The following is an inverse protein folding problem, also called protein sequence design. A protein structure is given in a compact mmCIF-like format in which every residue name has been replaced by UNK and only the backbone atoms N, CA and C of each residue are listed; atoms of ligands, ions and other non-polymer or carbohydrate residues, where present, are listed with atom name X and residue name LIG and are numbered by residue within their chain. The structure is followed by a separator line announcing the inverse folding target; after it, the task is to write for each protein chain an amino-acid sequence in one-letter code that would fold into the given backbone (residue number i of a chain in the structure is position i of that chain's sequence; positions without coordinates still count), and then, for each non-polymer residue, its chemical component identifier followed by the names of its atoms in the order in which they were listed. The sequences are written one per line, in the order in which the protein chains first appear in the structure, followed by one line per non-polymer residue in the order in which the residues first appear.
data_IF_772504969580
#
_entry.id   IF_772504969580
#
_cell.length_a   1.000
_cell.length_b   1.000
_cell.length_c   1.000
_cell.angle_alpha   90.00
_cell.angle_beta   90.00
_cell.angle_gamma   90.00
#
_symmetry.space_group_name_H-M   'P 1'
#
loop_
_entity.id
_entity.type
_entity.pdbx_description
1 polymer ?
#
# COMPACT_ATOMS: atom_id res chain seq x y z
N UNK A 1 -54.24 -36.22 -15.67
CA UNK A 1 -52.87 -36.09 -14.88
C UNK A 1 -51.97 -34.62 -15.37
N UNK A 2 -51.95 -34.03 -14.73
CA UNK A 2 -51.24 -32.64 -14.68
C UNK A 2 -50.13 -32.49 -14.08
N UNK A 3 -48.93 -31.62 -14.53
CA UNK A 3 -47.73 -31.77 -14.52
C UNK A 3 -47.22 -30.18 -13.53
N UNK A 4 -46.75 -30.22 -12.58
CA UNK A 4 -46.62 -28.74 -11.90
C UNK A 4 -44.98 -28.43 -11.78
N UNK A 5 -44.55 -27.84 -12.76
CA UNK A 5 -43.48 -27.38 -12.66
C UNK A 5 -43.18 -25.82 -11.61
N UNK A 6 -42.09 -26.06 -10.58
CA UNK A 6 -41.87 -24.97 -10.06
C UNK A 6 -40.30 -24.25 -10.44
N UNK A 7 -40.35 -22.79 -10.99
CA UNK A 7 -39.48 -22.30 -11.12
C UNK A 7 -38.91 -21.24 -9.88
N UNK A 8 -37.48 -21.84 -9.40
CA UNK A 8 -37.16 -20.79 -8.24
C UNK A 8 -35.74 -20.10 -9.26
N UNK A 9 -35.85 -18.38 -8.64
CA UNK A 9 -34.76 -17.98 -8.99
C UNK A 9 -33.50 -18.34 -7.50
N UNK A 10 -32.36 -18.59 -8.12
CA UNK A 10 -31.31 -19.60 -7.16
C UNK A 10 -29.97 -18.51 -7.19
N UNK A 11 -29.98 -17.06 -8.17
CA UNK A 11 -29.30 -16.65 -8.28
C UNK A 11 -28.52 -16.32 -7.00
N UNK A 12 -28.78 -15.77 -5.64
CA UNK A 12 -28.23 -15.05 -4.90
C UNK A 12 -27.79 -16.25 -4.12
N UNK A 13 -28.17 -17.39 -3.88
CA UNK A 13 -27.95 -18.43 -3.36
C UNK A 13 -26.25 -19.32 -4.17
N UNK A 14 -26.53 -18.97 -5.81
CA UNK A 14 -25.09 -19.52 -6.04
C UNK A 14 -24.17 -18.43 -6.00
N UNK A 15 -24.46 -16.75 -5.50
CA UNK A 15 -23.85 -16.03 -5.36
C UNK A 15 -22.82 -16.21 -4.04
N UNK A 16 -23.79 -16.87 -2.90
CA UNK A 16 -23.33 -16.81 -1.70
C UNK A 16 -22.55 -17.74 -1.52
N UNK A 17 -22.83 -18.98 -2.37
CA UNK A 17 -22.00 -20.10 -2.57
C UNK A 17 -20.66 -19.90 -3.17
N UNK A 18 -20.81 -19.27 -3.99
CA UNK A 18 -19.32 -18.61 -4.86
C UNK A 18 -18.78 -18.12 -3.40
N UNK A 19 -19.05 -16.93 -3.01
CA UNK A 19 -18.45 -15.83 -2.19
C UNK A 19 -17.92 -16.88 -0.95
N UNK A 20 -18.70 -17.91 -0.61
CA UNK A 20 -18.22 -18.45 0.51
C UNK A 20 -16.96 -19.60 0.28
N UNK A 21 -17.19 -20.26 -1.01
CA UNK A 21 -15.89 -21.03 -1.76
C UNK A 21 -15.01 -19.87 -1.54
N UNK A 22 -14.93 -18.82 -2.51
CA UNK A 22 -13.51 -17.63 -2.60
C UNK A 22 -13.74 -17.78 -0.79
N UNK A 23 -14.17 -17.22 0.01
CA UNK A 23 -13.73 -16.93 1.96
C UNK A 23 -12.75 -17.91 1.97
N UNK A 24 -13.43 -18.71 1.75
CA UNK A 24 -12.87 -20.48 2.60
C UNK A 24 -11.29 -20.32 1.96
N UNK A 25 -11.10 -20.56 0.58
CA UNK A 25 -9.69 -20.90 0.04
C UNK A 25 -9.01 -18.88 0.51
N UNK A 26 -9.48 -18.37 0.67
CA UNK A 26 -8.52 -16.80 1.17
C UNK A 26 -8.51 -17.46 2.99
N UNK A 27 -9.42 -17.50 3.43
CA UNK A 27 -8.47 -17.95 5.00
C UNK A 27 -7.93 -19.19 5.20
N UNK A 28 -7.90 -20.16 4.20
CA UNK A 28 -6.71 -21.05 3.78
C UNK A 28 -5.25 -20.72 3.70
N UNK A 29 -5.23 -19.76 2.60
CA UNK A 29 -4.09 -19.33 2.24
C UNK A 29 -3.88 -17.66 3.09
N UNK A 30 -4.58 -17.27 4.19
CA UNK A 30 -4.35 -16.33 5.37
C UNK A 30 -3.68 -17.04 6.31
N UNK A 31 -4.06 -17.95 6.74
CA UNK A 31 -3.42 -18.47 7.89
C UNK A 31 -1.95 -18.69 7.44
N UNK A 32 -1.74 -19.67 6.59
CA UNK A 32 -0.37 -20.15 5.58
C UNK A 32 0.27 -18.94 5.55
N UNK A 33 0.07 -18.08 4.87
CA UNK A 33 0.51 -16.44 4.80
C UNK A 33 1.57 -16.05 5.69
N UNK A 34 0.57 -16.15 7.64
CA UNK A 34 1.17 -15.20 8.63
C UNK A 34 2.16 -16.10 8.89
N UNK A 35 2.73 -17.32 8.78
CA UNK A 35 3.55 -17.84 8.82
C UNK A 35 4.85 -18.02 7.75
N UNK A 36 4.34 -18.20 6.92
CA UNK A 36 5.13 -17.95 5.61
C UNK A 36 6.13 -16.49 5.26
N UNK A 37 5.11 -15.45 5.77
CA UNK A 37 5.30 -13.90 5.67
C UNK A 37 6.54 -13.94 6.61
N UNK A 38 6.90 -14.12 7.84
CA UNK A 38 8.28 -14.32 8.55
C UNK A 38 8.85 -14.87 8.16
N UNK A 39 8.98 -16.25 7.51
CA UNK A 39 9.85 -16.92 7.05
C UNK A 39 10.67 -16.07 5.32
N UNK A 40 9.76 -15.13 5.27
CA UNK A 40 10.32 -14.77 3.49
C UNK A 40 10.99 -13.44 4.22
N UNK A 41 10.80 -12.72 5.31
CA UNK A 41 10.66 -11.52 5.46
C UNK A 41 12.30 -11.48 6.13
N UNK A 42 12.58 -12.51 6.84
CA UNK A 42 13.80 -12.60 7.73
C UNK A 42 15.19 -12.96 6.39
N UNK A 43 14.90 -13.90 5.22
CA UNK A 43 16.13 -13.65 4.41
C UNK A 43 16.34 -12.23 3.54
N UNK A 44 15.00 -11.50 3.41
CA UNK A 44 14.59 -10.75 2.51
C UNK A 44 15.03 -9.60 3.64
N UNK A 45 14.97 -9.22 4.52
CA UNK A 45 15.37 -8.51 5.46
C UNK A 45 17.16 -8.68 5.64
N UNK A 46 17.36 -9.76 5.74
CA UNK A 46 18.98 -9.89 5.70
C UNK A 46 19.86 -9.49 4.00
N UNK A 47 18.91 -9.53 3.04
CA UNK A 47 19.41 -9.37 2.02
C UNK A 47 19.43 -7.52 1.61
N UNK A 48 18.69 -7.05 2.20
CA UNK A 48 18.52 -5.58 1.84
C UNK A 48 19.20 -4.94 2.67
N UNK A 49 19.81 -5.84 3.66
CA UNK A 49 20.88 -5.28 5.16
C UNK A 49 21.99 -5.35 4.38
N UNK A 50 22.34 -6.53 3.80
CA UNK A 50 23.42 -6.76 3.36
C UNK A 50 23.90 -5.82 2.29
N UNK A 51 23.03 -5.77 1.19
CA UNK A 51 22.96 -4.14 -0.20
C UNK A 51 23.21 -2.75 0.54
N UNK A 52 22.89 -2.72 1.93
CA UNK A 52 22.94 -1.56 2.25
C UNK A 52 24.90 -1.34 3.05
N UNK A 53 24.53 -2.21 3.80
CA UNK A 53 26.25 -2.40 4.40
C UNK A 53 27.05 -2.39 2.91
N UNK A 54 26.93 -2.82 2.16
CA UNK A 54 28.21 -3.30 1.33
C UNK A 54 28.02 -1.58 0.68
N UNK A 55 26.96 -0.73 0.47
CA UNK A 55 26.97 0.39 0.15
C UNK A 55 27.76 1.54 0.93
N UNK A 56 27.68 1.24 2.41
CA UNK A 56 28.17 1.91 3.12
C UNK A 56 29.70 1.93 3.31
N UNK A 57 29.98 0.60 3.01
CA UNK A 57 31.61 0.31 3.76
C UNK A 57 32.46 0.42 2.18
N UNK A 58 31.75 0.94 1.23
CA UNK A 58 32.37 1.19 0.09
C UNK A 58 32.24 2.91 -0.05
N UNK A 59 31.53 3.83 1.03
CA UNK A 59 31.35 5.05 0.91
C UNK A 59 32.76 5.64 1.52
N UNK A 60 33.66 6.56 0.68
CA UNK A 60 35.19 7.48 0.98
C UNK A 60 34.59 8.69 2.14
N UNK A 61 33.11 8.57 2.78
CA UNK A 61 32.78 9.46 3.55
C UNK A 61 32.83 8.91 5.29
N UNK A 62 33.11 7.25 4.99
CA UNK A 62 32.95 6.86 6.68
C UNK A 62 34.77 6.98 6.64
N UNK A 63 34.92 7.11 7.80
CA UNK A 63 36.58 7.55 8.50
C UNK A 63 36.85 6.41 9.00
N UNK A 64 36.07 5.10 9.55
CA UNK A 64 36.33 3.64 9.58
C UNK A 64 37.03 2.90 7.91
N UNK A 65 36.21 3.53 7.02
CA UNK A 65 36.67 3.01 5.51
C UNK A 65 37.77 3.24 4.85
N UNK A 66 38.03 4.77 5.43
CA UNK A 66 39.69 5.42 5.05
C UNK A 66 40.74 4.60 5.64
N UNK A 67 40.70 4.52 7.21
CA UNK A 67 41.27 4.16 7.96
C UNK A 67 41.75 2.59 7.62
N UNK A 68 40.77 2.29 6.96
CA UNK A 68 40.62 0.73 7.01
C UNK A 68 41.54 0.27 5.13
N UNK A 69 41.36 1.54 4.05
CA UNK A 69 42.20 1.78 2.86
C UNK A 69 43.66 2.25 3.01
N UNK A 70 43.36 3.00 4.15
CA UNK A 70 44.92 3.00 4.28
C UNK A 70 45.79 2.03 4.50
N UNK A 71 45.52 1.40 5.67
CA UNK A 71 45.75 -0.11 6.47
C UNK A 71 46.18 -1.01 5.44
N UNK A 72 45.03 -1.26 4.53
CA UNK A 72 45.11 -1.89 3.03
C UNK A 72 46.19 -1.71 1.89
N UNK A 73 46.35 -0.58 2.11
CA UNK A 73 47.07 0.52 0.72
C UNK A 73 46.37 0.69 -0.38
N UNK A 74 44.95 0.58 -0.49
CA UNK A 74 43.99 0.33 -1.07
C UNK A 74 43.55 2.07 -1.32
N UNK A 75 43.04 2.81 -2.32
CA UNK A 75 42.90 4.12 -2.94
C UNK A 75 41.24 3.80 -3.08
N UNK A 76 40.46 4.38 -2.28
CA UNK A 76 38.92 4.69 -2.65
C UNK A 76 38.36 5.01 -3.41
N UNK A 77 39.02 6.22 -3.92
CA UNK A 77 38.53 6.91 -4.53
C UNK A 77 38.73 5.93 -5.84
N UNK A 78 39.19 4.90 -6.57
CA UNK A 78 39.84 4.49 -7.26
C UNK A 78 39.06 3.43 -7.88
N UNK A 79 38.66 3.11 -6.36
CA UNK A 79 37.83 1.72 -6.17
C UNK A 79 36.18 2.54 -6.44
N UNK A 80 35.95 3.41 -6.47
CA UNK A 80 34.50 4.22 -6.62
C UNK A 80 34.41 4.28 -7.71
N UNK A 81 35.55 4.75 -8.43
CA UNK A 81 35.41 4.95 -9.86
C UNK A 81 35.23 3.93 -10.93
N UNK A 82 35.68 2.82 -10.44
CA UNK A 82 35.84 1.37 -10.79
C UNK A 82 34.14 0.50 -10.91
N UNK A 83 34.13 1.05 -9.69
CA UNK A 83 32.45 0.71 -9.71
C UNK A 83 31.39 1.53 -10.28
N UNK A 84 31.66 2.83 -10.22
CA UNK A 84 30.64 3.17 -10.85
C UNK A 84 30.94 2.89 -12.16
N UNK A 85 31.99 2.62 -13.37
CA UNK A 85 31.96 2.46 -14.32
C UNK A 85 31.67 0.92 -14.50
N UNK A 86 31.52 -0.10 -13.58
CA UNK A 86 30.90 -1.50 -13.76
C UNK A 86 29.46 -1.28 -13.18
N UNK A 87 28.36 0.15 -13.03
CA UNK A 87 27.33 0.31 -12.58
C UNK A 87 27.08 -0.82 -11.32
N UNK A 88 27.67 -0.84 -10.39
CA UNK A 88 28.06 -1.50 -9.38
C UNK A 88 26.61 -0.89 -8.30
N UNK A 89 26.73 0.51 -7.87
CA UNK A 89 25.53 1.01 -7.57
C UNK A 89 24.39 0.77 -8.02
N UNK A 90 23.90 0.88 -9.26
CA UNK A 90 23.07 0.63 -9.95
C UNK A 90 22.39 -0.70 -9.87
N UNK A 91 22.82 -1.42 -9.46
CA UNK A 91 22.67 -3.05 -9.29
C UNK A 91 22.57 -2.51 -7.67
N UNK A 92 22.93 -2.12 -6.72
CA UNK A 92 22.57 -2.21 -5.32
C UNK A 92 21.44 -1.95 -5.71
N UNK A 93 21.10 -0.84 -6.13
CA UNK A 93 20.16 0.40 -6.10
C UNK A 93 18.81 -1.00 -6.30
N UNK A 94 19.33 -2.10 -7.62
CA UNK A 94 18.05 -2.73 -8.15
C UNK A 94 17.68 -3.62 -7.18
N UNK A 95 18.89 -4.28 -6.59
CA UNK A 95 18.35 -5.20 -4.98
C UNK A 95 17.37 -4.96 -4.45
N UNK A 96 17.88 -3.19 -3.56
CA UNK A 96 16.85 -3.01 -2.67
C UNK A 96 15.56 -2.61 -3.01
N UNK A 97 15.30 -2.16 -4.36
CA UNK A 97 13.91 -2.06 -5.02
C UNK A 97 13.31 -3.08 -5.23
N UNK A 98 13.75 -3.65 -5.40
CA UNK A 98 13.33 -5.71 -5.75
C UNK A 98 12.99 -6.26 -4.10
N UNK A 99 13.95 -5.88 -3.47
CA UNK A 99 13.36 -6.83 -1.78
C UNK A 99 12.35 -5.86 -1.17
N UNK A 100 12.49 -4.40 -1.95
CA UNK A 100 11.31 -3.60 -0.98
C UNK A 100 9.87 -3.85 -1.47
N UNK A 101 9.87 -4.41 -3.25
CA UNK A 101 8.70 -4.94 -3.30
C UNK A 101 8.00 -6.17 -3.43
N UNK A 102 9.46 -6.80 -2.78
CA UNK A 102 8.90 -8.40 -2.28
C UNK A 102 8.36 -8.10 -0.64
N UNK A 103 8.72 -7.20 -0.16
CA UNK A 103 8.42 -7.13 1.08
C UNK A 103 7.04 -6.06 1.48
N UNK A 104 6.41 -5.54 0.26
CA UNK A 104 5.34 -5.03 0.39
C UNK A 104 4.31 -6.56 -0.67
N UNK A 105 4.68 -7.13 -1.41
CA UNK A 105 3.72 -8.09 -1.61
C UNK A 105 3.22 -8.79 -0.83
N UNK A 106 4.47 -9.26 0.31
CA UNK A 106 4.43 -10.32 1.23
C UNK A 106 3.79 -9.49 2.71
N UNK A 107 3.32 -8.15 3.29
CA UNK A 107 2.33 -7.45 3.76
C UNK A 107 0.94 -7.63 3.05
N UNK A 108 1.04 -7.39 1.65
CA UNK A 108 -0.11 -6.95 1.30
C UNK A 108 -1.08 -8.84 1.60
N UNK A 109 0.42 -9.69 1.56
CA UNK A 109 -0.80 -11.02 1.47
C UNK A 109 -1.00 -11.22 2.98
N UNK A 110 -0.12 -10.37 3.89
CA UNK A 110 -0.38 -11.12 5.47
C UNK A 110 -2.21 -9.87 5.56
N UNK A 111 -2.25 -8.78 5.25
CA UNK A 111 -3.34 -7.51 5.22
C UNK A 111 -4.73 -8.85 5.15
N UNK A 112 -4.52 -9.55 4.01
CA UNK A 112 -5.60 -10.42 3.99
C UNK A 112 -5.74 -11.47 4.92
N UNK A 113 -4.53 -11.79 5.60
CA UNK A 113 -4.86 -13.04 7.03
C UNK A 113 -5.26 -12.52 8.30
N UNK A 114 -5.08 -11.19 8.03
CA UNK A 114 -5.94 -10.63 9.71
C UNK A 114 -7.43 -10.13 9.49
N UNK A 115 -7.97 -10.64 8.53
CA UNK A 115 -9.33 -10.75 8.42
C UNK A 115 -10.10 -11.64 9.98
N UNK A 116 -9.66 -12.24 10.89
CA UNK A 116 -9.60 -12.84 11.73
C UNK A 116 -10.42 -11.98 13.14
N UNK A 117 -10.17 -10.46 12.59
CA UNK A 117 -10.72 -9.91 14.26
C UNK A 117 -12.32 -8.75 13.64
N UNK A 118 -13.19 -9.72 12.52
CA UNK A 118 -14.53 -8.63 12.19
C UNK A 118 -15.21 -8.45 13.06
N UNK A 119 -14.89 -7.67 14.13
CA UNK A 119 -15.84 -7.11 14.59
C UNK A 119 -16.39 -5.72 14.20
N UNK A 120 -17.58 -5.56 14.24
CA UNK A 120 -18.86 -4.29 14.00
C UNK A 120 -18.73 -3.65 14.53
N UNK A 121 -18.45 -2.43 14.72
CA UNK A 121 -18.04 -1.30 15.62
C UNK A 121 -19.03 -0.13 15.19
N UNK A 122 -19.96 0.41 16.10
CA UNK A 122 -20.09 2.20 15.58
C UNK A 122 -18.70 2.48 15.86
N UNK A 123 -18.25 3.30 14.52
CA UNK A 123 -17.61 4.08 14.55
C UNK A 123 -17.28 5.43 14.17
N UNK A 124 -16.79 6.27 14.35
CA UNK A 124 -17.15 8.02 14.42
C UNK A 124 -16.15 7.66 12.67
N UNK A 125 -16.62 8.29 11.57
CA UNK A 125 -16.52 8.27 10.66
C UNK A 125 -15.44 9.35 10.25
N UNK A 126 -16.01 10.46 10.74
CA UNK A 126 -14.84 11.95 10.41
C UNK A 126 -13.32 11.60 11.05
N UNK A 127 -13.68 10.94 12.46
CA UNK A 127 -12.31 10.47 13.08
C UNK A 127 -11.35 9.65 12.32
N UNK A 128 -11.39 8.62 11.50
CA UNK A 128 -11.34 7.47 10.98
C UNK A 128 -10.88 7.49 9.59
N UNK A 129 -11.53 8.99 8.63
CA UNK A 129 -11.10 9.22 7.86
C UNK A 129 -9.82 10.39 7.92
N UNK A 130 -9.73 11.20 9.09
CA UNK A 130 -8.48 11.75 9.53
C UNK A 130 -7.11 11.11 9.97
N UNK A 131 -7.41 9.59 10.76
CA UNK A 131 -6.48 8.86 10.42
C UNK A 131 -5.65 8.53 9.65
N UNK A 132 -6.80 7.68 8.87
CA UNK A 132 -6.34 7.46 7.11
C UNK A 132 -5.39 8.41 6.12
N UNK A 133 -5.83 10.18 6.85
CA UNK A 133 -4.78 10.47 6.29
C UNK A 133 -3.55 11.41 7.01
N UNK A 134 -3.23 11.13 7.98
CA UNK A 134 -2.26 11.14 9.07
C UNK A 134 -1.13 10.42 8.28
N UNK A 135 -1.61 8.67 8.31
CA UNK A 135 -1.02 7.64 7.88
C UNK A 135 -0.73 7.66 6.58
N UNK A 136 -1.59 8.35 5.78
CA UNK A 136 -1.07 8.63 4.34
C UNK A 136 0.05 9.66 4.03
N UNK A 137 -0.06 10.62 4.71
CA UNK A 137 0.96 11.48 4.93
C UNK A 137 2.41 11.54 5.64
N UNK A 138 2.33 10.32 6.16
CA UNK A 138 3.39 10.04 6.93
C UNK A 138 3.90 8.41 5.84
N UNK A 139 3.29 8.12 5.54
CA UNK A 139 3.66 6.78 4.47
C UNK A 139 4.05 6.87 3.24
N UNK A 140 3.35 7.85 2.72
CA UNK A 140 3.60 8.07 1.32
C UNK A 140 4.70 9.53 0.68
N UNK A 141 5.05 10.27 2.30
CA UNK A 141 6.28 10.95 1.80
C UNK A 141 7.26 10.18 1.61
N UNK A 142 7.64 8.98 1.80
CA UNK A 142 8.50 8.02 1.85
C UNK A 142 8.56 7.34 0.18
N UNK A 143 7.63 7.85 -0.51
CA UNK A 143 7.59 7.31 -1.81
C UNK A 143 8.61 8.58 -2.93
N UNK A 144 9.51 7.67 -3.67
CA UNK A 144 10.01 8.67 -4.58
C UNK A 144 9.91 9.92 -5.52
N UNK A 145 9.91 11.22 -4.78
CA UNK A 145 9.61 12.17 -5.13
C UNK A 145 8.35 12.65 -5.13
N UNK A 146 7.98 12.11 -4.42
CA UNK A 146 6.58 12.92 -4.34
C UNK A 146 5.90 13.19 -2.41
N UNK A 147 5.63 14.19 -2.57
CA UNK A 147 4.96 14.69 -1.04
C UNK A 147 3.77 14.78 -1.42
N UNK A 148 2.71 13.33 -0.88
CA UNK A 148 1.79 13.59 -0.30
C UNK A 148 1.10 15.06 0.86
N UNK A 149 2.29 15.51 1.49
CA UNK A 149 1.74 16.86 1.71
C UNK A 149 1.39 18.32 1.26
N UNK A 150 1.97 18.25 -0.07
CA UNK A 150 1.56 18.83 -1.02
C UNK A 150 0.32 18.89 -1.62
N UNK A 151 -0.73 18.03 -1.25
CA UNK A 151 -1.57 17.89 -1.70
C UNK A 151 -2.76 18.71 -0.82
N UNK A 152 -3.53 19.55 -1.42
CA UNK A 152 -4.85 19.96 -0.79
C UNK A 152 -6.09 19.25 -0.83
N UNK A 153 -6.23 18.99 0.63
CA UNK A 153 -6.80 18.19 1.23
C UNK A 153 -8.75 18.49 1.60
N UNK A 154 -9.67 18.86 0.95
CA UNK A 154 -10.90 19.19 1.08
C UNK A 154 -11.77 18.11 1.46
N UNK A 155 -12.31 18.38 3.21
CA UNK A 155 -13.09 17.99 3.83
C UNK A 155 -14.74 18.51 3.37
N UNK A 156 -15.15 17.61 3.02
CA UNK A 156 -16.93 17.87 2.89
C UNK A 156 -17.62 16.85 3.35
N UNK A 157 -18.06 17.01 4.84
CA UNK A 157 -18.55 15.79 5.71
C UNK A 157 -20.17 16.11 6.00
N UNK A 158 -20.80 15.57 5.42
CA UNK A 158 -22.24 15.01 5.87
C UNK A 158 -22.15 15.62 7.98
N UNK A 159 -23.09 16.60 7.91
CA UNK A 159 -22.49 16.82 9.75
C UNK A 159 -23.66 15.39 10.22
N UNK A 160 -24.76 14.86 9.43
CA UNK A 160 -25.50 13.46 9.83
C UNK A 160 -25.20 12.67 10.03
N UNK A 161 -23.82 12.63 9.47
CA UNK A 161 -22.93 10.92 9.46
C UNK A 161 -22.18 11.80 10.33
N UNK A 162 -22.27 10.93 12.10
CA UNK A 162 -20.94 11.17 12.93
C UNK A 162 -20.69 9.61 12.97
N UNK A 163 -21.19 8.70 12.94
CA UNK A 163 -21.19 7.47 13.56
C UNK A 163 -21.67 6.22 12.26
N UNK A 164 -20.99 5.17 12.07
CA UNK A 164 -21.51 4.27 10.99
C UNK A 164 -20.67 2.64 11.38
N UNK A 165 -21.86 1.72 11.82
CA UNK A 165 -21.23 0.56 12.10
C UNK A 165 -20.53 0.15 10.85
N UNK A 166 -19.33 0.03 10.84
CA UNK A 166 -18.06 -0.67 10.27
C UNK A 166 -17.00 -1.60 10.92
N UNK A 167 -16.38 -2.19 10.29
CA UNK A 167 -15.02 -2.85 10.43
C UNK A 167 -13.78 -1.91 9.91
N UNK A 168 -13.52 -1.18 11.00
CA UNK A 168 -12.64 -0.14 11.88
C UNK A 168 -11.64 0.13 10.48
N UNK A 169 -10.66 -1.00 10.45
CA UNK A 169 -9.45 -1.56 10.01
C UNK A 169 -9.70 -1.75 8.59
N UNK A 170 -10.57 -2.32 8.05
CA UNK A 170 -11.00 -2.68 6.32
C UNK A 170 -11.40 -1.61 5.93
N UNK A 171 -11.89 -0.65 6.55
CA UNK A 171 -12.72 0.76 6.15
C UNK A 171 -11.18 1.80 5.84
N UNK A 172 -10.23 1.63 6.81
CA UNK A 172 -9.03 2.29 7.04
C UNK A 172 -8.08 1.75 5.87
N UNK A 173 -8.11 0.76 5.31
CA UNK A 173 -7.63 -0.13 4.09
C UNK A 173 -7.97 0.67 3.18
N UNK A 174 -9.03 0.61 3.12
CA UNK A 174 -10.05 0.99 1.80
C UNK A 174 -9.84 2.57 1.69
N UNK A 175 -9.50 3.06 2.55
CA UNK A 175 -9.30 4.63 2.63
C UNK A 175 -7.85 4.89 2.17
N UNK A 176 -6.76 4.01 2.40
CA UNK A 176 -5.82 3.88 2.43
C UNK A 176 -5.61 4.12 1.02
N UNK A 177 -6.16 3.10 0.56
CA UNK A 177 -5.73 2.34 -0.87
C UNK A 177 -6.59 3.73 -2.17
N UNK A 178 -7.38 4.17 -1.86
CA UNK A 178 -7.69 5.36 -2.43
C UNK A 178 -7.18 6.39 -2.13
N UNK A 179 -6.80 7.03 -1.45
CA UNK A 179 -6.10 7.88 -1.32
C UNK A 179 -4.70 7.86 -1.71
N UNK A 180 -4.00 6.87 -1.69
CA UNK A 180 -2.81 5.86 -2.32
C UNK A 180 -2.98 6.31 -4.36
N UNK A 181 -4.03 5.81 -4.69
CA UNK A 181 -4.57 5.67 -5.76
C UNK A 181 -4.58 7.32 -6.93
N UNK A 182 -5.45 7.91 -5.80
CA UNK A 182 -5.57 9.62 -5.88
C UNK A 182 -4.48 10.39 -5.81
N UNK A 183 -2.88 10.14 -5.12
CA UNK A 183 -2.24 10.65 -4.91
C UNK A 183 -1.31 10.04 -6.17
N UNK A 184 -1.23 8.94 -6.88
CA UNK A 184 -0.25 8.55 -7.99
C UNK A 184 -1.19 9.21 -8.91
N UNK A 185 -2.07 9.39 -8.80
CA UNK A 185 -3.02 9.90 -10.38
C UNK A 185 -2.45 11.32 -11.05
N UNK A 186 -2.43 12.30 -9.35
CA UNK A 186 -1.60 13.47 -9.24
C UNK A 186 -0.94 13.58 -9.71
N UNK A 187 0.25 12.99 -9.22
CA UNK A 187 1.72 12.79 -9.58
C UNK A 187 1.87 12.69 -11.12
N UNK A 188 1.11 11.72 -11.48
CA UNK A 188 1.50 11.38 -13.12
C UNK A 188 0.76 12.63 -14.06
N UNK A 189 -0.06 13.31 -13.07
CA UNK A 189 -0.84 14.54 -14.08
C UNK A 189 0.24 15.18 -13.97
N UNK A 190 1.05 15.59 -15.33
CA UNK A 190 2.32 16.85 -15.45
C UNK A 190 0.87 18.35 -15.61
N UNK A 191 0.16 18.14 -15.03
CA UNK A 191 -1.09 19.78 -14.79
C UNK A 191 0.12 20.37 -14.14
N UNK A 192 0.14 21.41 -14.44
CA UNK A 192 0.57 22.88 -13.33
C UNK A 192 -0.56 23.37 -12.23
N UNK A 193 -1.18 22.09 -12.43
CA UNK A 193 -2.23 22.68 -10.97
C UNK A 193 -2.06 22.36 -9.92
N UNK A 194 -2.33 22.65 -8.82
CA UNK A 194 -2.02 22.19 -7.53
C UNK A 194 -2.61 21.03 -7.32
N UNK A 195 -2.26 19.46 -6.76
CA UNK A 195 -3.32 18.75 -6.45
C UNK A 195 -3.60 18.30 -5.39
N UNK A 196 -5.40 18.00 -5.58
CA UNK A 196 -6.31 18.15 -4.62
C UNK A 196 -7.27 17.07 -4.53
N UNK A 197 -7.13 16.63 -3.47
CA UNK A 197 -8.28 15.16 -3.38
C UNK A 197 -9.52 15.83 -2.38
N UNK A 198 -10.67 15.76 -2.55
CA UNK A 198 -11.92 15.86 -1.79
C UNK A 198 -12.55 14.82 -1.13
N UNK A 199 -12.53 14.90 0.10
CA UNK A 199 -13.08 13.30 0.88
C UNK A 199 -14.60 13.95 1.15
N UNK A 200 -15.54 12.98 0.63
CA UNK A 200 -17.07 14.01 1.05
C UNK A 200 -17.91 12.64 1.80
N UNK A 201 -18.71 12.83 2.83
CA UNK A 201 -19.40 12.01 3.20
C UNK A 201 -21.39 12.36 2.33
N UNK A 202 -21.90 11.37 2.72
CA UNK A 202 -22.71 11.64 1.88
C UNK A 202 -23.93 10.53 2.67
N UNK A 203 -25.60 11.07 3.55
CA UNK A 203 -26.45 10.27 3.70
C UNK A 203 -27.34 9.56 2.99
N UNK A 204 -27.14 8.19 2.50
CA UNK A 204 -28.58 7.50 1.23
C UNK A 204 -28.55 6.50 1.98
N UNK A 205 -29.65 7.05 2.64
CA UNK A 205 -30.08 5.85 3.42
C UNK A 205 -30.66 4.45 2.06
N UNK A 206 -30.58 3.17 2.99
CA UNK A 206 -30.07 3.12 4.06
C UNK A 206 -28.62 2.83 3.92
N UNK A 207 -27.72 3.45 3.37
CA UNK A 207 -26.25 3.45 3.15
C UNK A 207 -25.47 4.72 3.64
N UNK A 208 -24.62 4.80 4.33
CA UNK A 208 -23.38 6.18 4.59
C UNK A 208 -22.57 6.26 3.18
N UNK A 209 -22.12 7.06 2.18
CA UNK A 209 -21.78 7.38 0.95
C UNK A 209 -20.03 7.87 1.55
N UNK A 210 -18.93 7.48 1.26
CA UNK A 210 -17.64 8.04 1.15
C UNK A 210 -17.11 8.03 0.06
N UNK A 211 -17.12 9.25 -0.92
CA UNK A 211 -16.76 9.83 -2.06
C UNK A 211 -15.34 10.13 -1.88
N UNK A 212 -14.22 10.01 -2.59
CA UNK A 212 -12.80 10.52 -2.57
C UNK A 212 -12.88 10.44 -4.63
N UNK A 213 -12.47 12.14 -4.53
CA UNK A 213 -12.34 12.67 -5.58
C UNK A 213 -10.68 13.21 -5.86
N UNK A 214 -10.46 12.74 -6.98
CA UNK A 214 -9.04 13.82 -7.00
C UNK A 214 -8.67 13.96 -8.55
N UNK A 215 -7.93 15.47 -8.55
CA UNK A 215 -7.74 16.18 -10.34
C UNK A 215 -6.87 15.73 -10.88
N UNK A 216 -6.24 14.45 -10.80
CA UNK A 216 -5.26 13.59 -11.26
C UNK A 216 -5.82 13.38 -12.95
N UNK A 217 -5.00 12.47 -13.71
CA UNK A 217 -5.13 12.02 -15.33
C UNK A 217 -6.25 11.50 -15.06
N UNK A 218 -7.09 10.70 -14.36
CA UNK A 218 -8.45 9.60 -14.56
C UNK A 218 -7.33 8.98 -15.15
N UNK A 219 -8.59 7.98 -15.31
CA UNK A 219 -8.66 6.09 -15.16
C UNK A 219 -8.32 6.00 -17.13
N UNK A 220 -7.39 5.69 -17.89
CA UNK A 220 -7.65 5.61 -19.04
C UNK A 220 -8.58 4.46 -19.50
N UNK A 221 -9.19 4.71 -20.66
CA UNK A 221 -10.40 3.81 -21.25
C UNK A 221 -10.16 2.54 -21.96
N UNK A 222 -8.63 2.25 -21.73
CA UNK A 222 -8.02 0.97 -21.66
C UNK A 222 -8.10 -0.06 -20.33
N UNK A 223 -8.18 0.44 -19.27
CA UNK A 223 -8.39 0.08 -17.82
C UNK A 223 -9.52 0.25 -17.30
N UNK A 224 -10.68 0.61 -17.51
CA UNK A 224 -11.99 0.79 -17.34
C UNK A 224 -12.29 -0.71 -18.00
#
# INVERSE_FOLDING_TARGET
RGVVIRIDDITQRINMEEMMVQSEKMLSVGSLAAGMAHEINNPLGAILHNAQNIRRRLSPELERNREAAEETGVRLEAVNQYLQRREVPQLLDGIQQAGSRAAKIVSHMLSFSRMSNRQLADCQLPMLIDQALEIAGNDFALMEGFDFRSIEIVRDFDPQIDRVPCIANELEQVLLNLLKNAAQAIHQNQAQERGRIILRTRLNPPWAEIQVEDNGGGIPENVR
#
